data_IF_067199849740
#
_entry.id   IF_067199849740
#
_cell.length_a   1.000
_cell.length_b   1.000
_cell.length_c   1.000
_cell.angle_alpha   90.00
_cell.angle_beta   90.00
_cell.angle_gamma   90.00
#
_symmetry.space_group_name_H-M   'P 1'
#
loop_
_entity.id
_entity.type
_entity.pdbx_description
1 polymer ?
#
# COMPACT_ATOMS: atom_id res chain seq x y z
N UNK A 1 5.53 42.24 -23.19
CA UNK A 1 5.19 40.83 -23.87
C UNK A 1 5.06 39.97 -22.43
N UNK A 2 3.91 39.34 -22.58
CA UNK A 2 3.41 38.56 -21.28
C UNK A 2 3.80 37.24 -21.42
N UNK A 3 4.46 36.98 -20.17
CA UNK A 3 4.98 35.57 -19.93
C UNK A 3 3.88 34.28 -19.82
N UNK A 4 4.02 33.37 -21.16
CA UNK A 4 3.14 32.53 -20.88
C UNK A 4 3.40 31.48 -19.78
N UNK A 5 2.25 31.29 -18.61
CA UNK A 5 1.80 30.06 -17.91
C UNK A 5 2.11 29.02 -19.14
N UNK A 6 3.46 28.32 -18.69
CA UNK A 6 4.01 26.78 -19.41
C UNK A 6 2.70 25.99 -18.15
N UNK A 7 1.67 25.75 -18.15
CA UNK A 7 0.51 24.68 -17.69
C UNK A 7 1.24 23.45 -17.93
N UNK A 8 2.46 23.05 -17.30
CA UNK A 8 2.78 21.24 -16.92
C UNK A 8 1.17 20.93 -16.53
N UNK A 9 0.72 20.95 -17.50
CA UNK A 9 -0.77 19.56 -17.41
C UNK A 9 -0.18 18.32 -16.84
N UNK A 10 -0.20 17.96 -15.81
CA UNK A 10 -0.19 17.11 -14.93
C UNK A 10 -0.71 16.10 -15.73
N UNK A 11 0.01 15.19 -16.89
CA UNK A 11 0.16 13.55 -17.53
C UNK A 11 -0.56 12.95 -16.46
N UNK A 12 -1.62 11.74 -16.70
CA UNK A 12 -2.05 11.73 -16.04
C UNK A 12 -0.96 10.19 -16.74
N UNK A 13 -1.23 9.11 -15.65
CA UNK A 13 0.14 8.27 -15.21
C UNK A 13 -0.90 7.12 -15.86
N UNK A 14 -0.26 6.00 -17.06
CA UNK A 14 -1.07 5.62 -17.61
C UNK A 14 -0.69 4.13 -16.63
N UNK A 15 -1.56 3.12 -16.70
CA UNK A 15 -0.83 1.88 -15.87
C UNK A 15 -1.81 0.59 -16.03
N UNK A 16 -1.45 -0.49 -16.11
CA UNK A 16 -2.11 -1.75 -16.83
C UNK A 16 -2.33 -2.31 -15.72
N UNK A 17 -2.31 -3.76 -15.44
CA UNK A 17 -2.37 -4.94 -15.01
C UNK A 17 -1.68 -6.10 -15.94
N UNK A 18 -0.53 -6.79 -15.08
CA UNK A 18 0.04 -7.86 -16.17
C UNK A 18 0.15 -8.78 -14.86
N UNK A 19 0.44 -10.44 -15.49
CA UNK A 19 0.51 -11.70 -14.93
C UNK A 19 1.72 -12.42 -15.79
N UNK A 20 2.08 -13.42 -14.77
CA UNK A 20 3.59 -14.50 -14.99
C UNK A 20 3.24 -15.00 -15.63
N UNK A 21 2.14 -15.95 -15.66
CA UNK A 21 1.71 -17.07 -16.33
C UNK A 21 0.52 -17.70 -16.00
N UNK A 22 -0.24 -18.40 -17.36
CA UNK A 22 -1.55 -18.28 -17.58
C UNK A 22 -2.24 -18.82 -16.51
N UNK A 23 -2.13 -19.53 -15.24
CA UNK A 23 -3.15 -19.57 -14.03
C UNK A 23 -3.19 -18.43 -13.16
N UNK A 24 -2.59 -17.51 -13.67
CA UNK A 24 -2.71 -16.15 -12.64
C UNK A 24 -3.69 -15.68 -13.47
N UNK A 25 -4.41 -15.51 -14.75
CA UNK A 25 -4.91 -14.65 -15.59
C UNK A 25 -6.34 -14.45 -14.48
N UNK A 26 -7.45 -15.33 -14.24
CA UNK A 26 -8.53 -14.72 -14.01
C UNK A 26 -8.40 -13.68 -12.77
N UNK A 27 -7.60 -14.10 -11.66
CA UNK A 27 -6.95 -13.13 -10.55
C UNK A 27 -6.48 -12.07 -11.17
N UNK A 28 -5.75 -11.69 -11.82
CA UNK A 28 -5.33 -10.97 -12.93
C UNK A 28 -6.14 -9.79 -13.17
N UNK A 29 -7.39 -10.63 -14.19
CA UNK A 29 -8.55 -10.14 -14.94
C UNK A 29 -9.34 -9.54 -13.49
N UNK A 30 -9.41 -9.81 -12.44
CA UNK A 30 -10.55 -9.50 -11.24
C UNK A 30 -9.53 -8.16 -10.56
N UNK A 31 -8.24 -8.40 -10.44
CA UNK A 31 -7.79 -7.01 -10.04
C UNK A 31 -7.97 -5.73 -10.93
N UNK A 32 -7.44 -6.05 -12.48
CA UNK A 32 -7.51 -5.29 -13.67
C UNK A 32 -9.37 -4.63 -13.43
N UNK A 33 -10.04 -5.32 -13.41
CA UNK A 33 -11.47 -4.80 -13.10
C UNK A 33 -11.47 -3.84 -11.75
N UNK A 34 -10.95 -4.63 -11.05
CA UNK A 34 -11.44 -3.67 -9.81
C UNK A 34 -10.85 -2.70 -9.61
N UNK A 35 -10.01 -2.57 -10.25
CA UNK A 35 -9.16 -0.94 -10.28
C UNK A 35 -9.36 0.21 -11.44
N UNK A 36 -10.05 -0.73 -12.51
CA UNK A 36 -10.92 0.61 -13.71
C UNK A 36 -9.38 0.61 -14.44
N UNK A 37 -8.17 -0.89 -14.61
CA UNK A 37 -7.17 -0.65 -15.31
C UNK A 37 -7.31 -1.31 -16.75
N UNK A 38 -6.73 -1.44 -17.75
CA UNK A 38 -6.70 -2.45 -18.37
C UNK A 38 -5.78 -3.63 -18.35
N UNK A 39 -6.00 -4.95 -18.57
CA UNK A 39 -5.37 -5.92 -18.21
C UNK A 39 -4.58 -6.16 -19.69
N UNK A 40 -3.26 -6.02 -19.60
CA UNK A 40 -2.28 -6.21 -20.95
C UNK A 40 -1.38 -7.47 -20.78
N UNK A 41 -1.02 -8.32 -21.72
CA UNK A 41 -0.57 -9.28 -21.80
C UNK A 41 1.12 -9.37 -21.91
N UNK A 42 1.64 -7.86 -22.13
CA UNK A 42 2.87 -7.73 -22.13
C UNK A 42 2.87 -6.10 -21.47
N UNK A 43 4.31 -5.40 -20.84
CA UNK A 43 4.62 -4.28 -20.78
C UNK A 43 4.43 -3.73 -21.63
N UNK A 44 3.66 -2.56 -22.30
CA UNK A 44 3.70 -1.87 -23.71
C UNK A 44 4.11 -0.59 -23.19
N UNK A 45 4.85 -0.49 -24.54
CA UNK A 45 5.71 1.26 -24.48
C UNK A 45 4.96 2.67 -23.93
N UNK A 46 3.48 2.27 -24.21
CA UNK A 46 2.70 3.35 -23.73
C UNK A 46 1.88 3.53 -21.97
N UNK A 47 2.64 2.52 -21.43
CA UNK A 47 2.62 2.48 -19.61
C UNK A 47 3.49 3.06 -19.18
N UNK A 48 3.12 3.58 -18.24
CA UNK A 48 4.23 4.49 -17.02
C UNK A 48 4.73 3.25 -15.80
N UNK A 49 3.46 2.51 -15.91
CA UNK A 49 3.52 1.68 -14.58
C UNK A 49 3.06 0.07 -14.91
N UNK A 50 3.31 -0.88 -14.59
CA UNK A 50 2.26 -1.92 -14.69
C UNK A 50 2.18 -3.41 -12.90
N UNK A 51 1.01 -2.89 -12.71
CA UNK A 51 0.97 -3.79 -11.52
C UNK A 51 0.37 -5.48 -12.36
N UNK A 52 2.07 -5.94 -11.52
CA UNK A 52 2.51 -7.74 -12.19
C UNK A 52 1.98 -8.22 -11.04
N UNK A 53 1.14 -9.25 -11.33
CA UNK A 53 0.83 -10.56 -10.77
C UNK A 53 1.47 -11.33 -10.85
N UNK A 54 2.52 -11.73 -9.62
CA UNK A 54 3.44 -13.10 -10.05
C UNK A 54 2.81 -14.18 -8.60
N UNK A 55 3.32 -15.34 -9.25
CA UNK A 55 3.06 -16.71 -8.26
C UNK A 55 3.22 -16.36 -6.66
N UNK A 56 3.64 -15.29 -6.44
CA UNK A 56 3.75 -15.10 -5.30
C UNK A 56 3.39 -13.92 -4.40
N UNK A 57 3.25 -12.90 -5.09
CA UNK A 57 3.17 -11.32 -4.87
C UNK A 57 2.34 -10.27 -6.29
N UNK A 58 1.80 -9.44 -5.93
CA UNK A 58 1.61 -8.04 -6.47
C UNK A 58 3.09 -7.44 -6.30
N UNK A 59 3.02 -6.81 -7.11
CA UNK A 59 4.47 -5.64 -7.57
C UNK A 59 4.04 -4.71 -8.47
N UNK A 60 4.56 -3.71 -7.98
CA UNK A 60 4.49 -2.35 -9.27
C UNK A 60 5.66 -2.68 -10.27
N UNK A 61 5.79 -2.40 -11.40
CA UNK A 61 7.15 -2.59 -12.48
C UNK A 61 6.77 -0.77 -12.83
N UNK A 62 8.18 -0.07 -13.82
CA UNK A 62 7.88 1.07 -14.19
C UNK A 62 8.27 0.55 -15.58
N UNK A 63 7.77 1.20 -16.66
CA UNK A 63 7.89 0.79 -17.88
C UNK A 63 8.65 1.99 -18.59
N UNK A 64 10.03 2.03 -19.05
CA UNK A 64 10.44 3.09 -19.53
C UNK A 64 12.00 2.64 -19.10
N UNK A 65 12.71 3.77 -19.88
CA UNK A 65 14.47 3.65 -19.98
C UNK A 65 14.87 3.75 -19.05
N UNK A 66 14.42 4.83 -18.20
CA UNK A 66 15.14 5.09 -17.05
C UNK A 66 15.21 3.54 -16.35
N UNK A 67 16.84 2.93 -16.34
CA UNK A 67 17.04 1.55 -15.58
C UNK A 67 15.83 0.91 -14.74
N UNK A 68 15.14 0.15 -15.03
CA UNK A 68 14.31 -0.30 -14.46
C UNK A 68 14.29 0.15 -12.65
N UNK A 69 13.84 0.78 -12.53
CA UNK A 69 13.43 1.05 -10.60
C UNK A 69 13.21 -0.47 -10.44
N UNK A 70 13.90 -1.06 -9.37
CA UNK A 70 13.54 -2.29 -8.80
C UNK A 70 12.08 -2.31 -8.55
N UNK A 71 11.05 -3.56 -8.84
CA UNK A 71 9.59 -3.65 -8.00
C UNK A 71 9.80 -3.34 -6.99
N UNK A 72 8.04 -2.41 -6.82
CA UNK A 72 8.05 -2.11 -5.56
C UNK A 72 7.12 -3.04 -5.13
N UNK A 73 6.83 -3.58 -3.72
CA UNK A 73 6.09 -4.10 -2.86
C UNK A 73 5.65 -4.14 -1.63
N UNK A 74 4.72 -4.15 -1.26
CA UNK A 74 4.35 -4.50 0.42
C UNK A 74 4.89 -5.57 0.84
N UNK A 75 5.73 -5.07 1.78
CA UNK A 75 6.64 -6.42 2.28
C UNK A 75 6.87 -6.66 3.87
N UNK A 76 6.43 -7.23 4.31
CA UNK A 76 6.27 -7.60 6.15
C UNK A 76 6.63 -8.96 6.64
N UNK A 77 7.24 -9.96 5.55
CA UNK A 77 8.05 -11.34 6.14
C UNK A 77 8.84 -11.65 5.65
N UNK A 78 9.53 -10.94 4.46
CA UNK A 78 10.77 -10.95 4.34
C UNK A 78 12.08 -9.90 4.35
N UNK A 79 13.11 -9.98 3.96
CA UNK A 79 14.17 -8.92 3.71
C UNK A 79 14.36 -7.73 5.00
N UNK A 80 14.53 -6.67 3.87
CA UNK A 80 14.79 -5.37 5.11
C UNK A 80 13.94 -4.57 5.57
N UNK A 81 12.56 -4.73 4.57
CA UNK A 81 11.20 -4.25 5.38
C UNK A 81 10.69 -4.71 5.95
N UNK A 82 10.62 -6.56 6.31
CA UNK A 82 10.48 -7.25 7.58
C UNK A 82 11.21 -7.28 8.48
N UNK A 83 12.91 -7.26 8.22
CA UNK A 83 14.07 -7.11 9.39
C UNK A 83 14.66 -5.79 9.76
N UNK A 84 14.92 -4.70 9.02
CA UNK A 84 15.98 -3.88 9.13
C UNK A 84 15.24 -2.72 9.53
N UNK A 85 15.82 -2.49 10.74
CA UNK A 85 16.56 -2.06 11.48
C UNK A 85 16.48 -0.74 11.20
N UNK A 86 15.83 0.40 11.07
CA UNK A 86 16.43 1.90 11.35
C UNK A 86 15.76 1.96 12.89
N UNK A 87 16.67 1.73 13.90
CA UNK A 87 16.06 1.10 15.25
C UNK A 87 15.78 2.49 16.28
N UNK A 88 16.63 3.87 15.59
CA UNK A 88 16.00 5.02 16.07
C UNK A 88 14.81 5.78 15.41
N UNK A 89 14.50 5.42 13.92
CA UNK A 89 12.89 5.92 13.77
C UNK A 89 12.06 4.96 14.33
N UNK A 90 11.98 3.58 14.27
CA UNK A 90 10.97 3.24 15.23
C UNK A 90 10.90 3.43 16.40
N UNK A 91 11.71 3.62 17.14
CA UNK A 91 11.37 4.40 18.35
C UNK A 91 11.02 5.51 18.90
N UNK A 92 11.53 6.26 17.79
CA UNK A 92 10.71 7.46 17.52
C UNK A 92 8.97 7.22 17.36
N UNK A 93 8.70 6.92 16.51
CA UNK A 93 7.58 6.06 16.32
C UNK A 93 6.35 5.69 17.45
N UNK A 94 7.36 4.84 17.91
CA UNK A 94 6.55 4.30 18.98
C UNK A 94 6.27 5.17 20.13
N UNK A 95 7.31 5.72 20.78
CA UNK A 95 6.75 6.73 21.59
C UNK A 95 6.37 8.13 21.12
N UNK A 96 6.10 8.59 19.63
CA UNK A 96 5.41 9.77 19.62
C UNK A 96 3.22 9.11 19.73
N UNK A 97 3.16 7.90 18.99
CA UNK A 97 2.51 7.56 19.68
C UNK A 97 1.87 6.81 20.72
N UNK A 98 2.94 6.97 21.63
CA UNK A 98 2.44 6.97 23.29
C UNK A 98 2.22 5.50 23.62
N UNK A 99 2.84 4.44 22.96
CA UNK A 99 2.81 3.04 23.21
C UNK A 99 3.41 2.59 24.56
N UNK A 100 2.57 2.00 25.45
CA UNK A 100 3.27 1.62 26.55
C UNK A 100 3.10 0.18 26.59
N UNK A 101 4.36 -0.88 27.36
CA UNK A 101 3.60 -2.58 27.11
C UNK A 101 2.19 -2.96 27.57
N UNK A 102 2.01 -2.38 28.81
CA UNK A 102 0.42 -2.93 29.24
C UNK A 102 -1.00 -2.15 28.51
N UNK A 103 -0.68 -1.08 27.52
CA UNK A 103 -2.23 -0.48 27.00
C UNK A 103 -1.54 0.02 26.20
N UNK A 104 -1.66 -0.79 24.67
CA UNK A 104 -1.13 -0.09 23.15
C UNK A 104 -2.29 0.43 22.74
N UNK A 105 -2.63 1.57 21.92
CA UNK A 105 -3.36 2.22 21.57
C UNK A 105 -3.82 1.97 20.46
N UNK A 106 -5.39 2.44 20.36
CA UNK A 106 -5.65 1.86 19.07
C UNK A 106 -5.62 3.27 18.26
N UNK A 107 -4.74 3.22 16.73
CA UNK A 107 -4.20 3.72 15.49
C UNK A 107 -4.92 3.88 14.71
N UNK A 108 -5.26 5.40 14.19
CA UNK A 108 -5.66 5.51 12.77
C UNK A 108 -4.34 6.28 12.40
N UNK A 109 -4.04 5.05 10.96
CA UNK A 109 -2.85 5.91 9.53
C UNK A 109 -4.32 6.30 8.73
N UNK A 110 -3.85 7.56 8.81
CA UNK A 110 -4.77 8.28 7.38
C UNK A 110 -3.99 8.34 5.92
N UNK A 111 -2.90 7.88 6.15
CA UNK A 111 -1.97 7.45 4.82
C UNK A 111 -1.04 6.67 4.92
N UNK A 112 -1.63 5.33 4.70
CA UNK A 112 -1.56 4.34 4.80
C UNK A 112 0.09 4.03 4.22
N UNK A 113 0.20 4.32 2.53
CA UNK A 113 0.90 3.86 1.62
C UNK A 113 1.14 2.41 1.85
N UNK A 114 2.87 2.16 1.99
CA UNK A 114 2.83 0.54 2.18
C UNK A 114 2.71 0.26 3.38
N UNK A 115 2.55 0.44 4.19
CA UNK A 115 1.80 0.06 5.69
C UNK A 115 2.93 -0.31 6.55
N UNK A 116 4.07 0.71 6.40
CA UNK A 116 5.73 -0.30 7.40
C UNK A 116 5.30 0.36 8.42
N UNK A 117 4.95 1.30 8.92
CA UNK A 117 5.02 2.40 9.93
C UNK A 117 3.85 1.68 10.87
N UNK A 118 2.40 1.71 10.12
CA UNK A 118 1.65 0.72 10.75
C UNK A 118 1.67 -0.51 11.21
N UNK A 119 2.54 -1.49 10.49
CA UNK A 119 3.24 -2.91 10.67
C UNK A 119 3.73 -2.93 12.14
N UNK A 120 4.41 -1.51 12.33
CA UNK A 120 5.31 -1.68 13.50
C UNK A 120 4.51 -1.35 14.25
N UNK A 121 3.74 -0.94 14.52
CA UNK A 121 2.62 -0.32 15.62
C UNK A 121 1.53 -1.50 15.98
N UNK A 122 1.47 -1.91 15.03
CA UNK A 122 0.62 -3.62 14.76
C UNK A 122 1.19 -4.07 15.83
N UNK A 123 2.33 -4.54 15.53
CA UNK A 123 4.09 -5.95 16.46
C UNK A 123 4.03 -5.20 17.44
N UNK A 124 3.82 -3.85 17.88
CA UNK A 124 3.80 -3.53 19.09
C UNK A 124 2.21 -3.55 19.98
N UNK A 125 1.48 -4.51 19.19
CA UNK A 125 0.14 -4.56 19.62
C UNK A 125 -0.87 -3.68 19.44
N UNK A 126 -0.37 -2.34 18.67
CA UNK A 126 -1.63 -1.45 18.64
C UNK A 126 -2.67 -2.31 17.72
N UNK A 127 -3.70 -1.83 17.82
CA UNK A 127 -5.02 -2.35 16.77
C UNK A 127 -5.01 -0.93 15.61
N UNK A 128 -4.71 -1.23 14.13
CA UNK A 128 -4.24 -0.14 13.45
C UNK A 128 -5.48 0.09 12.47
N UNK A 129 -5.67 1.02 12.10
CA UNK A 129 -6.92 1.44 11.03
C UNK A 129 -6.25 2.20 9.81
N UNK A 130 -6.18 1.33 8.74
CA UNK A 130 -5.10 2.38 7.72
C UNK A 130 -6.44 2.78 6.56
N UNK A 131 -6.08 4.04 6.20
CA UNK A 131 -6.50 4.73 4.90
C UNK A 131 -5.44 4.91 3.99
N UNK A 132 -5.74 4.32 2.62
CA UNK A 132 -4.98 4.53 1.69
C UNK A 132 -6.06 5.05 0.29
N UNK A 133 -6.20 5.90 0.18
CA UNK A 133 -6.68 6.66 -1.49
C UNK A 133 -6.35 6.52 -2.45
N UNK A 134 -5.28 5.51 -2.62
CA UNK A 134 -4.84 5.47 -4.26
C UNK A 134 -4.87 3.92 -4.25
N UNK A 135 -5.66 3.66 -5.18
CA UNK A 135 -6.37 2.24 -5.11
C UNK A 135 -4.89 1.15 -5.87
N UNK A 136 -4.27 1.45 -5.86
CA UNK A 136 -3.05 1.22 -6.82
C UNK A 136 -2.20 0.73 -5.51
N UNK A 137 -2.13 1.47 -4.71
CA UNK A 137 -0.94 1.23 -3.58
C UNK A 137 -2.00 0.49 -2.58
N UNK A 138 -3.27 0.12 -2.19
CA UNK A 138 -3.96 -0.18 -1.31
C UNK A 138 -4.23 -1.30 -1.95
N UNK A 139 -4.17 -1.75 -3.18
CA UNK A 139 -4.05 -3.56 -3.36
C UNK A 139 -2.95 -4.05 -3.35
N UNK A 140 -1.97 -3.16 -3.54
CA UNK A 140 -0.28 -3.65 -2.89
C UNK A 140 0.04 -3.71 -1.61
N UNK A 141 -0.63 -2.82 -0.76
CA UNK A 141 -0.64 -3.69 0.82
C UNK A 141 -1.85 -4.57 1.24
N UNK A 142 -2.63 -4.34 0.50
CA UNK A 142 -3.71 -5.78 0.79
C UNK A 142 -3.16 -6.84 0.39
N UNK A 143 -2.35 -7.01 -0.32
CA UNK A 143 -1.30 -8.29 -0.86
C UNK A 143 -0.59 -8.92 -0.11
N UNK A 144 0.65 -7.78 0.73
CA UNK A 144 1.45 -7.57 1.57
C UNK A 144 0.89 -8.10 3.21
N UNK A 145 -0.31 -7.25 3.69
CA UNK A 145 -1.09 -8.48 4.92
C UNK A 145 -1.40 -9.57 4.52
N UNK A 146 -2.02 -10.08 3.19
CA UNK A 146 -2.73 -11.27 3.08
C UNK A 146 -1.40 -11.88 3.45
N UNK A 147 -0.51 -11.81 2.44
CA UNK A 147 1.04 -12.63 3.17
C UNK A 147 1.52 -12.65 4.28
N UNK A 148 1.35 -11.53 4.86
CA UNK A 148 2.09 -11.62 6.30
C UNK A 148 0.86 -12.34 7.25
N UNK A 149 -0.84 -12.47 7.12
CA UNK A 149 -1.32 -13.03 8.00
C UNK A 149 -1.50 -14.77 7.69
N UNK A 150 -0.77 -15.32 6.41
CA UNK A 150 -0.27 -16.45 5.89
C UNK A 150 0.81 -16.91 6.79
N UNK A 151 1.53 -16.31 7.17
CA UNK A 151 3.06 -16.09 8.09
C UNK A 151 3.22 -16.53 9.43
N UNK A 152 3.64 -17.61 10.31
CA UNK A 152 3.25 -17.59 11.30
C UNK A 152 3.75 -16.19 12.12
N UNK A 153 4.89 -15.56 11.87
CA UNK A 153 5.86 -15.08 12.77
C UNK A 153 4.92 -13.39 12.10
N UNK A 154 4.39 -13.04 11.93
CA UNK A 154 4.05 -11.96 11.53
C UNK A 154 2.24 -11.69 11.50
N UNK A 155 1.48 -13.22 11.24
CA UNK A 155 0.02 -13.05 11.19
C UNK A 155 -0.63 -12.30 12.56
N UNK A 156 0.09 -12.57 13.82
CA UNK A 156 -0.40 -11.31 15.23
C UNK A 156 -0.47 -10.12 14.43
N UNK A 157 0.71 -9.23 14.16
CA UNK A 157 0.59 -7.84 13.66
C UNK A 157 -0.32 -7.83 12.99
N UNK A 158 -0.34 -8.58 11.69
CA UNK A 158 -1.26 -8.68 10.08
C UNK A 158 -3.00 -8.72 11.02
N UNK A 159 -3.17 -9.11 11.83
CA UNK A 159 -4.30 -9.67 12.49
C UNK A 159 -4.98 -8.20 13.25
N UNK A 160 -3.90 -7.27 13.86
CA UNK A 160 -4.29 -6.02 14.37
C UNK A 160 -4.55 -5.08 13.13
N UNK A 161 -4.12 -5.10 11.71
CA UNK A 161 -4.44 -4.06 10.88
C UNK A 161 -5.84 -4.49 9.88
N UNK A 162 -6.66 -3.20 9.94
CA UNK A 162 -7.39 -3.15 9.04
C UNK A 162 -7.38 -2.26 7.61
N UNK A 163 -7.72 -2.70 6.96
CA UNK A 163 -7.41 -1.48 5.51
C UNK A 163 -8.41 -1.16 4.94
N UNK A 164 -8.90 0.02 4.76
CA UNK A 164 -9.63 0.86 4.21
C UNK A 164 -9.15 1.46 2.87
N UNK A 165 -9.67 1.14 1.93
CA UNK A 165 -9.26 1.68 0.65
C UNK A 165 -10.17 2.98 0.27
N UNK A 166 -10.10 4.42 1.18
CA UNK A 166 -10.66 5.40 0.73
C UNK A 166 -9.92 6.35 1.29
N UNK A 167 -10.90 7.88 0.72
CA UNK A 167 -9.98 8.94 1.43
C UNK A 167 -10.06 9.04 2.79
N UNK A 168 -9.09 9.76 3.57
CA UNK A 168 -9.15 9.28 5.20
C UNK A 168 -9.91 11.04 5.46
N UNK A 169 -10.01 11.54 4.75
CA UNK A 169 -10.73 12.88 5.04
C UNK A 169 -12.57 12.76 5.12
N UNK A 170 -12.68 12.10 4.35
CA UNK A 170 -14.10 11.43 4.65
C UNK A 170 -14.71 10.87 5.87
N UNK A 171 -13.72 10.43 6.44
CA UNK A 171 -13.74 9.45 7.47
C UNK A 171 -13.88 10.62 8.69
N UNK A 172 -12.77 10.92 8.97
CA UNK A 172 -12.44 12.06 9.54
C UNK A 172 -13.28 13.22 10.05
N UNK A 173 -13.99 13.65 8.99
CA UNK A 173 -15.01 14.39 8.88
C UNK A 173 -16.16 13.95 9.64
N UNK A 174 -16.59 12.47 9.80
CA UNK A 174 -17.75 11.78 10.01
C UNK A 174 -17.17 11.62 11.82
N UNK A 175 -15.90 11.85 11.81
CA UNK A 175 -15.58 11.71 13.55
C UNK A 175 -15.96 13.14 14.44
N UNK A 176 -15.19 13.80 13.48
CA UNK A 176 -15.60 15.39 14.38
C UNK A 176 -17.04 15.66 14.76
N UNK A 177 -17.86 14.84 14.24
CA UNK A 177 -19.41 15.20 14.45
C UNK A 177 -20.12 14.45 15.25
N UNK A 178 -19.51 14.13 16.58
CA UNK A 178 -20.25 13.01 17.33
C UNK A 178 -22.17 12.99 18.11
N UNK A 179 -22.87 13.82 16.79
CA UNK A 179 -24.20 14.11 17.37
C UNK A 179 -25.04 13.66 16.00
N UNK A 180 -25.10 13.21 15.20
CA UNK A 180 -26.11 12.63 14.44
C UNK A 180 -27.11 11.40 15.16
N UNK A 181 -27.92 11.94 15.49
CA UNK A 181 -29.28 11.11 15.77
C UNK A 181 -29.76 11.11 14.72
#
# INVERSE_FOLDING_TARGET
>A
MPLEKNKDRQRSLRAGVAFDHPGLAAAAAGLARQLGLPLVSQVADDLDFVLFRTATRLELRWTGDVAPAAPVWAEFVKGPAGYRRRRGGREMLIRAVGVKQDRPPSVLDATGGMGRDAFILAGCGCAVHIFERNPVVAALLRDGLLRAAASPETRDSAARIHLVAADSRKFLENMTNPGGK
#
